data_IF_219967606933
#
_entry.id   IF_219967606933
#
_cell.length_a   1.000
_cell.length_b   1.000
_cell.length_c   1.000
_cell.angle_alpha   90.00
_cell.angle_beta   90.00
_cell.angle_gamma   90.00
#
_symmetry.space_group_name_H-M   'P 1'
#
loop_
_entity.id
_entity.type
_entity.pdbx_description
1 polymer ?
#
# COMPACT_ATOMS: atom_id res chain seq x y z
N UNK A 1 -0.42 -12.09 -10.27
CA UNK A 1 0.08 -11.92 -11.58
C UNK A 1 -0.28 -10.35 -12.05
N UNK A 2 -1.69 -10.24 -11.59
CA UNK A 2 -1.59 -8.08 -11.24
C UNK A 2 -0.87 -7.61 -10.62
N UNK A 3 -0.10 -7.91 -9.68
CA UNK A 3 0.70 -7.06 -8.59
C UNK A 3 1.73 -6.44 -9.40
N UNK A 4 2.65 -7.24 -10.33
CA UNK A 4 3.80 -7.57 -11.03
C UNK A 4 3.99 -6.68 -12.03
N UNK A 5 2.60 -6.66 -12.83
CA UNK A 5 2.11 -5.54 -13.70
C UNK A 5 2.09 -4.69 -13.14
N UNK A 6 1.58 -4.04 -12.43
CA UNK A 6 0.97 -2.48 -11.63
C UNK A 6 2.50 -2.68 -11.48
N UNK A 7 3.68 -3.13 -10.75
CA UNK A 7 4.86 -2.54 -10.67
C UNK A 7 5.76 -2.09 -11.87
N UNK A 8 5.39 -3.51 -12.68
CA UNK A 8 5.86 -3.10 -13.92
C UNK A 8 5.29 -1.42 -14.50
N UNK A 9 4.33 -1.25 -14.68
CA UNK A 9 4.13 -0.05 -15.00
C UNK A 9 4.30 0.80 -14.12
N UNK A 10 4.19 1.18 -12.34
CA UNK A 10 4.53 2.19 -12.18
C UNK A 10 6.62 2.57 -12.13
N UNK A 11 6.84 1.27 -12.69
CA UNK A 11 8.17 1.88 -13.04
C UNK A 11 8.87 2.14 -14.03
N UNK A 12 7.62 1.86 -15.15
CA UNK A 12 7.86 2.95 -16.39
C UNK A 12 7.08 4.09 -16.28
N UNK A 13 6.21 4.52 -15.39
CA UNK A 13 5.95 5.74 -15.15
C UNK A 13 6.90 6.28 -14.90
N UNK A 14 7.74 5.82 -13.53
CA UNK A 14 8.78 6.45 -12.49
C UNK A 14 10.13 6.57 -13.39
N UNK A 15 10.41 5.91 -14.94
CA UNK A 15 11.55 5.97 -15.56
C UNK A 15 10.95 7.11 -16.89
N UNK A 16 9.67 7.38 -17.25
CA UNK A 16 9.50 8.24 -18.12
C UNK A 16 9.19 9.25 -17.64
N UNK A 17 8.50 9.73 -16.25
CA UNK A 17 8.28 10.87 -15.86
C UNK A 17 9.07 11.84 -14.13
N UNK A 18 9.95 11.37 -14.22
CA UNK A 18 11.72 11.50 -13.16
C UNK A 18 10.28 11.74 -11.89
N UNK A 19 9.42 11.54 -11.58
CA UNK A 19 8.93 11.59 -10.48
C UNK A 19 7.84 10.12 -9.97
N UNK A 20 8.46 9.84 -9.18
CA UNK A 20 7.90 9.20 -8.33
C UNK A 20 6.18 8.78 -8.02
N UNK A 21 5.37 7.99 -8.80
CA UNK A 21 3.86 7.47 -8.85
C UNK A 21 3.46 7.73 -7.29
N UNK A 22 2.51 7.80 -7.44
CA UNK A 22 1.34 7.33 -5.59
C UNK A 22 0.91 5.85 -6.44
N UNK A 23 0.80 4.73 -5.49
CA UNK A 23 0.80 3.59 -5.39
C UNK A 23 -0.78 3.35 -4.74
N UNK A 24 -1.47 3.46 -5.44
CA UNK A 24 -3.14 3.13 -5.00
C UNK A 24 -3.27 1.43 -5.49
N UNK A 25 -3.67 0.24 -3.74
CA UNK A 25 -3.75 -0.79 -3.85
C UNK A 25 -5.14 -0.48 -2.92
N UNK A 26 -6.08 -1.27 -4.15
CA UNK A 26 -7.67 -1.01 -3.70
C UNK A 26 -7.65 -2.52 -3.60
N UNK A 27 -8.48 -2.53 -2.05
CA UNK A 27 -8.86 -4.44 -1.92
C UNK A 27 -7.55 -5.53 -1.69
N UNK A 28 -7.06 -5.10 -1.46
CA UNK A 28 -5.72 -6.15 -1.51
C UNK A 28 -5.48 -7.15 -1.18
N UNK A 29 -6.08 -7.43 0.25
CA UNK A 29 -6.29 -8.17 1.03
C UNK A 29 -7.45 -9.61 1.22
N UNK A 30 -8.40 -8.95 0.14
CA UNK A 30 -9.21 -9.95 -0.75
C UNK A 30 -8.54 -11.09 -1.74
N UNK A 31 -7.59 -10.28 -2.22
CA UNK A 31 -6.75 -10.77 -3.52
C UNK A 31 -5.77 -11.25 -2.93
N UNK A 32 -4.79 -11.11 -1.87
CA UNK A 32 -3.76 -12.05 -1.51
C UNK A 32 -3.65 -12.31 0.18
N UNK A 33 -3.24 -13.46 0.13
CA UNK A 33 -2.39 -14.07 1.20
C UNK A 33 -1.76 -12.85 1.82
N UNK A 34 -1.46 -13.43 3.46
CA UNK A 34 -0.94 -12.31 4.49
C UNK A 34 1.00 -11.89 4.31
N UNK A 35 1.31 -13.10 3.47
CA UNK A 35 2.72 -13.57 3.03
C UNK A 35 3.15 -12.52 1.65
N UNK A 36 1.96 -13.05 0.80
CA UNK A 36 1.61 -11.79 -0.67
C UNK A 36 2.15 -10.20 -0.10
N UNK A 37 1.20 -10.07 0.60
CA UNK A 37 1.25 -8.85 1.18
C UNK A 37 2.71 -8.00 2.14
N UNK A 38 2.92 -8.72 2.38
CA UNK A 38 4.38 -8.75 3.30
C UNK A 38 5.17 -8.40 2.33
N UNK A 39 5.34 -9.41 1.24
CA UNK A 39 6.34 -8.89 0.08
C UNK A 39 5.97 -7.97 -0.46
N UNK A 40 4.79 -7.60 -0.72
CA UNK A 40 4.48 -6.50 -1.38
C UNK A 40 4.94 -5.01 -1.03
N UNK A 41 4.58 -5.32 0.38
CA UNK A 41 5.19 -4.06 1.17
C UNK A 41 6.61 -3.82 1.31
N UNK A 42 7.29 -5.12 1.62
CA UNK A 42 9.03 -5.26 1.29
C UNK A 42 9.06 -4.92 0.28
N UNK A 43 9.23 -4.88 -1.08
CA UNK A 43 9.43 -4.62 -2.51
C UNK A 43 9.01 -2.73 -2.06
N UNK A 44 7.95 -2.23 -1.85
CA UNK A 44 7.97 -0.63 -2.03
C UNK A 44 8.90 -0.03 -1.00
N UNK A 45 9.37 -0.77 0.03
CA UNK A 45 10.16 -0.14 0.99
C UNK A 45 11.82 -0.22 0.29
N UNK A 46 11.93 -0.97 -0.28
CA UNK A 46 13.33 -1.42 -1.16
C UNK A 46 13.17 -0.54 -2.06
N UNK A 47 12.50 -0.39 -3.27
CA UNK A 47 12.62 0.42 -4.38
C UNK A 47 12.49 1.90 -4.64
N UNK A 48 12.09 2.39 -3.16
CA UNK A 48 11.93 3.79 -3.21
C UNK A 48 10.95 4.19 -3.85
N UNK A 49 9.64 3.44 -3.95
CA UNK A 49 8.32 3.40 -4.20
C UNK A 49 7.94 4.71 -2.66
N UNK A 50 7.81 5.52 -3.96
CA UNK A 50 7.17 7.24 -3.37
C UNK A 50 5.97 6.52 -2.10
N UNK A 51 5.21 7.23 -2.30
CA UNK A 51 3.93 6.95 -1.58
C UNK A 51 2.90 6.20 -1.72
N UNK A 52 2.54 4.64 -1.07
CA UNK A 52 1.82 3.99 -1.24
C UNK A 52 0.39 4.16 -0.41
N UNK A 53 -0.60 3.76 -1.01
CA UNK A 53 -2.27 3.38 -0.23
C UNK A 53 -2.34 2.53 -0.28
N UNK A 54 -3.15 1.68 0.78
CA UNK A 54 -3.67 0.86 0.80
C UNK A 54 -5.51 0.75 1.45
N UNK A 55 -6.72 0.42 1.19
CA UNK A 55 -8.12 0.08 1.46
C UNK A 55 -7.66 -1.07 1.58
N UNK A 56 -8.57 -1.53 2.94
CA UNK A 56 -8.91 -2.77 3.37
C UNK A 56 -9.75 -2.85 4.35
N UNK A 57 -11.33 -3.72 3.79
CA UNK A 57 -12.32 -3.96 4.91
C UNK A 57 -11.48 -4.17 6.66
N UNK A 58 -10.44 -5.05 6.70
CA UNK A 58 -9.62 -5.45 8.10
C UNK A 58 -8.74 -4.99 9.08
N UNK A 59 -8.85 -3.46 9.61
CA UNK A 59 -7.36 -2.95 10.30
C UNK A 59 -6.82 -3.49 10.42
N UNK A 60 -7.15 -4.85 11.31
CA UNK A 60 -6.11 -5.16 11.90
C UNK A 60 -5.42 -6.09 11.71
N UNK A 61 -5.94 -7.09 10.80
CA UNK A 61 -4.40 -7.71 9.95
C UNK A 61 -3.74 -6.72 8.84
N UNK A 62 -4.32 -5.85 8.70
CA UNK A 62 -3.65 -4.74 7.66
C UNK A 62 -2.61 -4.21 8.83
N UNK A 63 -2.68 -3.70 10.29
CA UNK A 63 -1.75 -3.21 11.15
C UNK A 63 -1.10 -4.40 11.21
N UNK A 64 -1.27 -5.38 11.43
CA UNK A 64 -0.01 -6.61 12.03
C UNK A 64 0.58 -6.98 10.80
N UNK A 65 0.46 -6.86 9.23
CA UNK A 65 1.10 -6.96 8.60
C UNK A 65 2.18 -5.69 8.10
N UNK A 66 1.57 -4.28 8.51
CA UNK A 66 2.41 -3.29 8.36
C UNK A 66 3.42 -3.22 9.79
N UNK A 67 2.90 -3.51 10.79
CA UNK A 67 3.75 -4.12 11.56
C UNK A 67 5.45 -4.86 11.60
N UNK A 68 5.03 -5.84 11.17
CA UNK A 68 5.89 -6.74 11.19
C UNK A 68 6.96 -6.01 10.00
N UNK A 69 7.02 -5.43 8.80
CA UNK A 69 7.40 -4.89 7.75
C UNK A 69 8.14 -3.25 8.44
N UNK A 70 8.12 -3.05 9.78
CA UNK A 70 8.49 -1.60 10.10
C UNK A 70 8.80 -0.32 9.38
N UNK A 71 7.63 -0.34 8.78
CA UNK A 71 7.51 0.77 8.06
C UNK A 71 6.82 2.38 8.70
N UNK A 72 7.14 3.35 8.60
CA UNK A 72 5.92 4.49 9.29
C UNK A 72 4.88 4.29 8.69
N UNK A 73 3.71 4.03 9.41
CA UNK A 73 2.51 4.22 8.42
C UNK A 73 1.12 5.19 9.10
N UNK A 74 0.33 5.54 8.42
CA UNK A 74 -0.72 5.73 9.06
C UNK A 74 -2.24 5.63 8.96
N UNK A 75 -3.19 4.95 9.63
CA UNK A 75 -4.35 4.15 9.18
C UNK A 75 -5.24 5.48 9.54
N UNK A 76 -6.23 5.36 8.69
CA UNK A 76 -7.58 6.56 8.24
C UNK A 76 -8.61 5.61 8.56
N UNK A 77 -9.24 5.57 9.78
CA UNK A 77 -10.34 4.60 9.55
C UNK A 77 -11.61 5.45 8.58
N UNK A 78 -12.64 4.58 7.84
CA UNK A 78 -13.28 5.02 7.08
C UNK A 78 -14.90 5.11 8.13
N UNK A 79 -15.73 5.98 8.22
CA UNK A 79 -16.61 5.79 9.08
C UNK A 79 -18.04 6.78 8.44
N UNK A 80 -18.80 6.23 7.88
CA UNK A 80 -20.13 6.71 7.59
C UNK A 80 -19.62 7.63 5.68
N UNK A 81 -19.17 7.03 4.79
CA UNK A 81 -18.04 7.21 3.58
C UNK A 81 -16.91 8.69 4.02
N UNK A 82 -17.05 8.95 5.06
CA UNK A 82 -15.81 10.33 5.71
C UNK A 82 -14.73 9.46 6.15
N UNK A 83 -13.56 10.33 5.88
CA UNK A 83 -12.19 9.72 6.67
C UNK A 83 -12.28 10.56 7.64
N UNK A 84 -12.12 9.89 8.68
CA UNK A 84 -12.09 10.59 10.33
C UNK A 84 -10.09 11.11 10.70
N UNK A 85 -9.86 11.94 10.59
CA UNK A 85 -8.80 12.32 10.49
C UNK A 85 -8.16 12.54 11.72
N UNK A 86 -7.25 12.02 12.41
CA UNK A 86 -6.99 12.16 14.21
C UNK A 86 -6.53 13.85 14.13
N UNK A 87 -6.63 14.54 15.43
CA UNK A 87 -6.39 15.60 15.92
C UNK A 87 -4.98 15.40 16.44
N UNK A 88 -3.80 16.29 16.03
CA UNK A 88 -2.27 16.06 16.03
C UNK A 88 -2.15 15.81 17.48
#
# INVERSE_FOLDING_TARGET
>A
YLIALKLAQFDFIKNHSKTNPILLLDDIFDKLDETRVAHLISLVDKENFGQLFISDTHAERTEEVIKKVHQSYRMFPLSNSMISVPPW
#
